data_IF_245286709801
#
_entry.id   IF_245286709801
#
_cell.length_a   1.000
_cell.length_b   1.000
_cell.length_c   1.000
_cell.angle_alpha   90.00
_cell.angle_beta   90.00
_cell.angle_gamma   90.00
#
_symmetry.space_group_name_H-M   'P 1'
#
loop_
_entity.id
_entity.type
_entity.pdbx_description
1 polymer ?
#
# COMPACT_ATOMS: atom_id res chain seq x y z
N UNK A 1 -7.83 -2.09 -20.12
CA UNK A 1 -8.63 -2.46 -19.03
C UNK A 1 -9.12 -3.79 -18.89
N UNK A 2 -8.44 -5.35 -19.05
CA UNK A 2 -8.61 -6.27 -18.95
C UNK A 2 -7.54 -6.76 -18.00
N UNK A 3 -6.74 -6.26 -17.76
CA UNK A 3 -4.72 -6.78 -17.47
C UNK A 3 -5.35 -6.90 -16.02
N UNK A 4 -5.87 -6.10 -15.24
CA UNK A 4 -6.11 -5.52 -13.95
C UNK A 4 -6.69 -6.99 -13.03
N UNK A 5 -7.66 -7.00 -13.63
CA UNK A 5 -8.58 -8.50 -12.92
C UNK A 5 -7.87 -9.41 -12.53
N UNK A 6 -7.08 -10.02 -14.32
CA UNK A 6 -6.54 -11.96 -13.80
C UNK A 6 -5.15 -11.44 -13.14
N UNK A 7 -4.90 -10.12 -12.85
CA UNK A 7 -3.46 -10.08 -11.32
C UNK A 7 -4.23 -10.25 -10.05
N UNK A 8 -5.32 -9.28 -9.69
CA UNK A 8 -5.49 -9.50 -8.54
C UNK A 8 -6.66 -11.05 -8.23
N UNK A 9 -7.35 -11.62 -9.59
CA UNK A 9 -7.43 -13.00 -9.41
C UNK A 9 -6.77 -14.19 -8.67
N UNK A 10 -5.13 -13.94 -8.80
CA UNK A 10 -4.19 -14.56 -8.32
C UNK A 10 -3.67 -14.70 -7.16
N UNK A 11 -3.96 -13.29 -7.03
CA UNK A 11 -3.93 -13.07 -5.31
C UNK A 11 -5.12 -13.31 -4.48
N UNK A 12 -6.35 -13.41 -5.07
CA UNK A 12 -7.60 -13.78 -4.34
C UNK A 12 -7.77 -15.19 -4.13
N UNK A 13 -6.95 -16.37 -4.72
CA UNK A 13 -6.94 -17.76 -4.37
C UNK A 13 -6.57 -18.85 -3.35
N UNK A 14 -6.30 -17.94 -2.10
CA UNK A 14 -5.35 -18.32 -1.13
C UNK A 14 -5.78 -17.65 0.02
N UNK A 15 -6.63 -16.75 0.45
CA UNK A 15 -5.97 -15.23 1.39
C UNK A 15 -7.80 -15.04 1.95
N UNK A 16 -7.94 -16.38 3.59
CA UNK A 16 -8.92 -15.47 4.36
C UNK A 16 -8.79 -14.40 4.95
N UNK A 17 -9.30 -13.37 4.93
CA UNK A 17 -8.99 -11.99 5.76
C UNK A 17 -8.96 -11.02 5.21
N UNK A 18 -8.48 -9.98 5.79
CA UNK A 18 -8.20 -8.46 4.96
C UNK A 18 -7.19 -8.37 3.96
N UNK A 19 -7.53 -8.31 2.38
CA UNK A 19 -6.02 -8.15 1.77
C UNK A 19 -6.20 -6.35 0.87
N UNK A 20 -5.17 -5.90 1.50
CA UNK A 20 -4.77 -4.08 1.36
C UNK A 20 -3.53 -4.36 -0.18
N UNK A 21 -4.00 -3.64 -1.35
CA UNK A 21 -3.57 -3.38 -2.25
C UNK A 21 -3.39 -2.23 -2.16
N UNK A 22 -1.67 -1.78 -2.67
CA UNK A 22 -1.16 -0.52 -2.77
C UNK A 22 -0.03 -0.35 -4.30
N UNK A 23 -0.59 1.31 -4.52
CA UNK A 23 0.33 1.22 -6.16
C UNK A 23 0.92 2.84 -5.49
N UNK A 24 1.95 3.11 -6.03
CA UNK A 24 2.76 4.72 -6.30
C UNK A 24 2.93 4.62 -7.47
N UNK A 25 2.44 5.96 -8.69
CA UNK A 25 2.81 5.77 -9.19
C UNK A 25 3.41 7.69 -9.83
N UNK A 26 4.05 7.71 -10.60
CA UNK A 26 4.52 9.35 -11.18
C UNK A 26 4.57 9.23 -13.13
N UNK A 27 3.67 10.21 -13.09
CA UNK A 27 3.48 10.31 -14.86
C UNK A 27 3.67 11.76 -15.24
N UNK A 28 3.95 12.37 -15.98
CA UNK A 28 4.14 13.32 -16.58
C UNK A 28 4.44 14.90 -15.26
N UNK A 29 4.71 14.52 -14.01
CA UNK A 29 5.19 14.91 -12.94
C UNK A 29 4.09 14.95 -11.77
N UNK A 30 3.47 14.42 -12.14
CA UNK A 30 1.96 13.66 -11.06
C UNK A 30 2.36 13.13 -10.45
N UNK A 31 2.43 12.93 -9.10
CA UNK A 31 2.71 11.69 -8.40
C UNK A 31 1.36 11.43 -7.73
N UNK A 32 1.08 10.27 -7.94
CA UNK A 32 -0.13 9.37 -6.93
C UNK A 32 -0.26 8.05 -6.13
N UNK A 33 -0.64 8.40 -5.56
CA UNK A 33 -0.51 6.81 -4.89
C UNK A 33 -1.98 6.06 -4.28
N UNK A 34 -2.65 4.94 -4.27
CA UNK A 34 -3.55 4.98 -4.16
C UNK A 34 -3.70 3.67 -3.26
N UNK A 35 -4.43 2.82 -2.22
CA UNK A 35 -4.86 2.00 -1.66
C UNK A 35 -6.13 1.16 -2.16
N UNK A 36 -6.70 0.02 -2.22
CA UNK A 36 -8.02 -1.00 -1.85
C UNK A 36 -8.00 -2.31 -1.39
N UNK A 37 -8.90 -2.29 -0.13
CA UNK A 37 -9.07 -3.10 0.49
C UNK A 37 -10.22 -3.96 0.34
N UNK A 38 -9.66 -5.43 0.28
CA UNK A 38 -11.34 -6.34 -0.47
C UNK A 38 -10.98 -7.25 1.27
N UNK A 39 -12.10 -7.27 1.25
CA UNK A 39 -12.80 -8.93 1.84
C UNK A 39 -13.54 -9.75 1.44
N UNK A 40 -13.11 -11.16 1.52
CA UNK A 40 -14.08 -11.93 0.59
C UNK A 40 -14.41 -11.81 -0.61
N UNK A 41 -13.15 -11.14 -1.48
CA UNK A 41 -13.65 -10.79 -2.89
C UNK A 41 -14.72 -9.39 -3.22
N UNK A 42 -14.59 -8.47 -2.07
CA UNK A 42 -16.02 -7.62 -1.93
C UNK A 42 -14.99 -6.21 -1.73
N UNK A 43 -14.58 -5.78 -2.53
CA UNK A 43 -14.27 -4.16 -1.87
C UNK A 43 -14.76 -3.42 -1.40
N UNK A 44 -13.75 -3.34 -0.06
CA UNK A 44 -14.80 -2.43 0.81
C UNK A 44 -14.43 -0.73 1.15
N UNK A 45 -12.96 -0.40 1.06
CA UNK A 45 -12.34 0.94 0.97
C UNK A 45 -11.37 1.14 -0.84
N UNK A 46 -11.69 2.01 -0.81
CA UNK A 46 -10.56 2.86 -1.48
C UNK A 46 -10.47 4.19 -1.40
N UNK A 47 -8.93 4.43 -1.41
CA UNK A 47 -8.78 5.73 -1.66
C UNK A 47 -6.80 6.19 -2.58
N UNK A 48 -7.20 7.47 -2.97
CA UNK A 48 -6.58 8.11 -3.76
C UNK A 48 -6.01 9.23 -3.36
N UNK A 49 -4.94 9.46 -3.25
CA UNK A 49 -3.82 10.79 -2.70
C UNK A 49 -3.03 11.10 -4.14
N UNK A 50 -3.01 12.57 -4.00
CA UNK A 50 -2.16 13.45 -5.02
C UNK A 50 -0.49 13.98 -4.02
N UNK A 51 0.22 13.29 -4.20
CA UNK A 51 1.61 13.95 -3.58
C UNK A 51 1.99 15.14 -4.28
N UNK A 52 2.97 15.62 -3.54
CA UNK A 52 3.93 16.80 -4.25
C UNK A 52 4.65 16.71 -5.56
N UNK A 53 4.63 16.83 -6.35
CA UNK A 53 5.24 16.57 -8.16
C UNK A 53 6.65 16.47 -7.38
N UNK A 54 7.21 16.81 -6.94
CA UNK A 54 8.76 16.69 -6.31
C UNK A 54 9.01 15.10 -6.03
N UNK A 55 7.62 14.51 -5.04
CA UNK A 55 8.04 12.97 -5.10
C UNK A 55 8.24 11.99 -5.98
N UNK A 56 9.02 11.61 -5.24
CA UNK A 56 9.52 10.25 -6.17
C UNK A 56 8.36 9.18 -6.06
N UNK A 57 8.48 7.82 -6.92
CA UNK A 57 7.65 6.93 -7.06
C UNK A 57 7.52 6.37 -5.69
N UNK A 58 9.05 5.83 -5.26
CA UNK A 58 9.12 5.43 -4.07
C UNK A 58 8.36 5.89 -2.87
N UNK A 59 8.73 7.30 -2.73
CA UNK A 59 7.90 8.11 -1.76
C UNK A 59 6.38 7.76 -1.86
N UNK A 60 5.74 7.60 -3.30
CA UNK A 60 4.56 7.29 -3.37
C UNK A 60 3.87 6.19 -2.61
N UNK A 61 4.26 4.79 -3.02
CA UNK A 61 4.15 3.66 -2.14
C UNK A 61 4.49 3.65 -1.39
N UNK A 62 5.32 4.10 -0.25
CA UNK A 62 5.66 4.25 1.11
C UNK A 62 4.42 4.96 1.79
N UNK A 63 4.27 5.89 0.83
CA UNK A 63 3.14 6.94 1.57
C UNK A 63 1.74 5.78 1.45
N UNK A 64 1.69 5.04 0.20
CA UNK A 64 0.12 4.21 0.50
C UNK A 64 0.40 2.90 1.55
N UNK A 65 1.53 2.51 1.84
CA UNK A 65 1.51 1.60 2.55
C UNK A 65 1.08 2.24 4.17
N UNK A 66 2.10 3.76 4.34
CA UNK A 66 1.64 4.73 5.37
C UNK A 66 0.48 4.50 5.47
N UNK A 67 -0.57 4.40 4.65
CA UNK A 67 -2.63 4.96 4.76
C UNK A 67 -2.99 3.76 5.22
N UNK A 68 -2.57 2.80 4.55
CA UNK A 68 -3.29 1.36 4.84
C UNK A 68 -3.07 0.90 5.96
N UNK A 69 -1.65 1.02 6.70
CA UNK A 69 -1.98 1.33 8.28
C UNK A 69 -2.79 1.71 9.06
N UNK A 70 -2.81 3.12 9.08
CA UNK A 70 -3.25 3.86 9.56
C UNK A 70 -4.92 4.10 9.34
N UNK A 71 -5.07 3.44 8.41
CA UNK A 71 -6.70 2.54 7.43
C UNK A 71 -6.81 1.35 8.62
N UNK A 72 -5.94 0.36 8.97
CA UNK A 72 -6.49 -0.31 9.83
C UNK A 72 -6.47 -0.36 11.41
N UNK A 73 -5.39 0.62 11.64
CA UNK A 73 -5.32 1.10 13.25
C UNK A 73 -6.45 2.01 13.28
N UNK A 74 -7.24 2.90 13.07
CA UNK A 74 -8.02 3.95 12.78
C UNK A 74 -9.45 2.76 12.93
N UNK A 75 -9.59 1.85 11.91
CA UNK A 75 -10.87 1.15 12.01
C UNK A 75 -10.60 -0.45 13.09
N UNK A 76 -9.99 -0.32 14.06
CA UNK A 76 -9.22 -1.20 15.28
C UNK A 76 -9.74 -2.51 14.20
N UNK A 77 -8.92 -2.57 13.02
CA UNK A 77 -8.56 -4.31 12.23
C UNK A 77 -7.96 -4.72 13.32
N UNK A 78 -7.59 -5.64 13.07
CA UNK A 78 -6.88 -7.28 13.56
C UNK A 78 -5.73 -7.01 12.57
N UNK A 79 -5.15 -8.73 12.14
CA UNK A 79 -4.00 -8.33 11.22
C UNK A 79 -4.86 -8.31 10.07
N UNK A 80 -3.64 -7.59 8.91
CA UNK A 80 -4.27 -7.13 7.84
C UNK A 80 -3.10 -7.32 7.18
N UNK A 81 -3.14 -8.12 5.71
CA UNK A 81 -2.62 -8.32 4.53
C UNK A 81 -2.29 -7.29 3.64
N UNK A 82 -0.62 -6.77 3.48
CA UNK A 82 -0.58 -5.35 2.69
C UNK A 82 0.48 -5.99 1.24
N UNK A 83 -0.13 -5.81 0.33
CA UNK A 83 0.19 -6.78 -0.92
C UNK A 83 0.55 -4.92 -1.39
N UNK A 84 2.06 -4.52 -1.96
CA UNK A 84 2.87 -3.58 -2.63
C UNK A 84 3.59 -3.88 -3.78
N UNK A 85 3.13 -3.85 -4.92
CA UNK A 85 4.01 -3.68 -5.63
C UNK A 85 5.63 -3.33 -6.15
N UNK A 86 6.01 -2.17 -4.64
CA UNK A 86 7.12 -2.08 -4.63
C UNK A 86 7.98 -3.10 -3.92
N UNK A 87 9.00 -3.53 -4.55
CA UNK A 87 10.28 -4.17 -3.83
C UNK A 87 11.02 -3.58 -3.07
N UNK A 88 11.25 -2.19 -3.34
CA UNK A 88 12.18 -1.17 -2.73
C UNK A 88 11.71 -0.36 -1.57
N UNK A 89 9.95 -0.72 -1.11
CA UNK A 89 9.15 0.05 -0.41
C UNK A 89 9.70 -1.50 0.41
N UNK A 90 8.93 -2.67 0.65
CA UNK A 90 9.38 -3.48 1.21
C UNK A 90 10.78 -4.02 1.60
N UNK A 91 11.83 -3.92 1.26
CA UNK A 91 13.03 -4.29 1.70
C UNK A 91 13.42 -2.80 2.44
N UNK A 92 12.58 -1.40 2.46
CA UNK A 92 13.10 -0.92 3.37
C UNK A 92 12.23 -0.85 4.54
N UNK A 93 11.19 -1.31 4.60
CA UNK A 93 10.68 -1.82 5.52
C UNK A 93 10.93 -2.89 6.74
N UNK A 94 12.04 -3.78 5.74
CA UNK A 94 12.58 -5.07 6.39
C UNK A 94 13.97 -4.74 6.96
N UNK A 95 14.45 -3.42 6.80
CA UNK A 95 15.88 -2.92 6.71
C UNK A 95 15.99 -2.81 8.46
N UNK A 96 17.17 -3.10 8.90
CA UNK A 96 17.27 -2.84 10.65
C UNK A 96 17.18 -1.70 10.77
N UNK A 97 18.01 -0.96 9.77
CA UNK A 97 18.41 0.31 9.94
C UNK A 97 18.01 1.16 9.04
N UNK A 98 16.98 2.24 9.39
CA UNK A 98 16.74 3.50 8.46
C UNK A 98 16.57 4.68 8.50
N UNK A 99 17.59 5.46 8.05
CA UNK A 99 17.28 6.94 7.72
C UNK A 99 16.25 7.80 7.72
N UNK A 100 14.99 7.22 7.37
CA UNK A 100 13.56 7.98 6.72
C UNK A 100 12.64 7.90 7.88
N UNK A 101 12.26 8.82 8.30
CA UNK A 101 11.49 8.98 9.78
C UNK A 101 9.82 7.94 9.17
N UNK A 102 10.01 8.19 7.77
CA UNK A 102 8.30 7.79 7.70
C UNK A 102 8.17 5.98 7.63
N UNK A 103 9.29 5.54 7.08
CA UNK A 103 9.61 4.12 7.00
C UNK A 103 9.93 3.64 8.35
N UNK A 104 10.35 4.59 9.40
CA UNK A 104 10.39 3.91 10.39
C UNK A 104 9.06 4.30 11.54
N UNK A 105 8.43 5.38 11.49
CA UNK A 105 6.88 5.44 12.57
C UNK A 105 6.08 4.22 11.42
N UNK A 106 6.14 3.94 10.19
CA UNK A 106 5.14 2.28 9.89
C UNK A 106 5.79 1.28 10.51
N UNK A 107 6.99 1.11 10.58
CA UNK A 107 7.60 -0.06 11.60
C UNK A 107 7.10 -0.04 13.03
N UNK A 108 7.01 0.93 13.67
CA UNK A 108 6.64 1.09 15.12
C UNK A 108 5.12 0.74 15.09
N UNK A 109 4.20 0.90 14.18
CA UNK A 109 2.81 0.51 13.77
C UNK A 109 2.79 -0.59 13.13
N UNK A 110 3.49 -1.74 12.95
CA UNK A 110 3.51 -3.45 12.32
C UNK A 110 4.34 -4.73 13.17
#
# INVERSE_FOLDING_TARGET
MENSEYGLELLHGRNEGMMNFTDGSKMDGRVVCALVAFYNKTELYYRKFRLKESSTVFMAEVFAIQQTVQYARVNGLGEVNIISFSRLALIALCAVEEARDIINNIKEDI
#
